data_IF_709490378371
#
_entry.id   IF_709490378371
#
_cell.length_a   1.000
_cell.length_b   1.000
_cell.length_c   1.000
_cell.angle_alpha   90.00
_cell.angle_beta   90.00
_cell.angle_gamma   90.00
#
_symmetry.space_group_name_H-M   'P 1'
#
loop_
_entity.id
_entity.type
_entity.pdbx_description
1 polymer ?
#
# COMPACT_ATOMS: atom_id res chain seq x y z
N UNK A 1 -42.20 6.75 5.87
CA UNK A 1 -40.70 7.18 6.13
C UNK A 1 -40.03 7.54 4.90
N UNK A 2 -38.66 8.23 4.36
CA UNK A 2 -38.07 8.15 3.62
C UNK A 2 -37.21 7.55 3.62
N UNK A 3 -36.93 6.31 2.74
CA UNK A 3 -36.13 5.25 3.18
C UNK A 3 -34.64 5.68 3.08
N UNK A 4 -33.84 4.91 3.32
CA UNK A 4 -32.22 5.26 3.54
C UNK A 4 -31.57 6.04 2.20
N UNK A 5 -31.55 5.72 1.41
CA UNK A 5 -30.86 5.86 0.24
C UNK A 5 -31.49 6.96 -0.22
N UNK A 6 -33.16 7.33 0.09
CA UNK A 6 -33.95 8.55 -0.27
C UNK A 6 -33.14 9.73 0.47
N UNK A 7 -33.44 9.20 1.65
CA UNK A 7 -32.45 10.27 2.95
C UNK A 7 -31.08 10.89 2.12
N UNK A 8 -30.17 9.95 2.15
CA UNK A 8 -29.06 10.16 1.70
C UNK A 8 -29.04 11.04 0.12
N UNK A 9 -29.86 10.66 -0.44
CA UNK A 9 -29.68 11.44 -1.79
C UNK A 9 -30.16 13.04 -1.97
N UNK A 10 -31.29 12.96 -0.87
CA UNK A 10 -31.51 14.44 -0.61
C UNK A 10 -30.27 15.24 0.50
N UNK A 11 -29.68 14.26 1.48
CA UNK A 11 -28.56 15.11 2.18
C UNK A 11 -27.95 15.42 1.15
N UNK A 12 -27.17 14.52 0.32
CA UNK A 12 -25.81 15.49 -0.40
C UNK A 12 -26.43 15.40 -1.81
N UNK A 13 -27.07 16.05 -2.48
CA UNK A 13 -27.69 16.57 -3.92
C UNK A 13 -27.01 17.81 -4.31
N UNK A 14 -26.82 18.74 -2.99
CA UNK A 14 -26.11 20.27 -3.96
C UNK A 14 -24.72 19.52 -3.69
N UNK A 15 -24.50 19.06 -3.30
CA UNK A 15 -22.66 18.13 -3.37
C UNK A 15 -22.44 17.49 -4.77
N UNK A 16 -23.48 16.25 -4.98
CA UNK A 16 -23.41 16.31 -6.16
C UNK A 16 -23.65 16.59 -7.18
N UNK A 17 -24.44 17.46 -7.31
CA UNK A 17 -24.18 18.34 -8.37
C UNK A 17 -23.60 19.81 -8.68
N UNK A 18 -22.65 19.95 -7.49
CA UNK A 18 -20.89 21.12 -7.62
C UNK A 18 -19.95 20.08 -8.35
N UNK A 19 -20.16 19.17 -8.02
CA UNK A 19 -18.86 17.94 -8.65
C UNK A 19 -19.18 18.25 -9.75
N UNK A 20 -20.34 17.49 -10.49
CA UNK A 20 -20.89 17.58 -12.07
C UNK A 20 -20.46 18.95 -12.61
N UNK A 21 -19.77 20.36 -12.27
CA UNK A 21 -20.45 21.51 -12.28
C UNK A 21 -18.54 21.73 -12.62
N UNK A 22 -17.75 21.25 -11.60
CA UNK A 22 -16.40 21.05 -11.73
C UNK A 22 -15.39 21.27 -12.71
N UNK A 23 -14.22 22.40 -12.89
CA UNK A 23 -13.69 22.12 -14.47
C UNK A 23 -12.75 20.99 -14.26
N UNK A 24 -12.50 19.88 -13.75
CA UNK A 24 -12.09 18.81 -13.89
C UNK A 24 -13.15 17.70 -14.53
N UNK A 25 -14.85 17.70 -14.17
CA UNK A 25 -15.85 16.81 -14.10
C UNK A 25 -16.26 16.96 -15.70
N UNK A 26 -15.80 18.47 -15.96
CA UNK A 26 -16.56 19.12 -17.88
C UNK A 26 -15.19 18.61 -18.26
N UNK A 27 -14.03 18.60 -17.88
CA UNK A 27 -12.86 18.51 -19.10
C UNK A 27 -13.08 17.06 -19.07
N UNK A 28 -13.21 15.76 -18.40
CA UNK A 28 -13.97 14.31 -18.48
C UNK A 28 -15.02 14.48 -19.91
N UNK A 29 -16.12 15.04 -19.66
CA UNK A 29 -16.82 15.01 -20.50
C UNK A 29 -17.31 15.71 -21.71
N UNK A 30 -16.25 16.93 -21.69
CA UNK A 30 -15.83 17.29 -23.42
C UNK A 30 -14.53 16.89 -24.30
N UNK A 31 -13.98 15.51 -23.22
CA UNK A 31 -12.71 15.05 -23.86
C UNK A 31 -11.60 15.61 -23.80
N UNK A 32 -11.38 17.08 -23.00
CA UNK A 32 -10.35 17.39 -23.21
C UNK A 32 -9.25 17.58 -21.93
N UNK A 33 -10.10 15.98 -20.91
CA UNK A 33 -9.49 16.17 -20.17
C UNK A 33 -7.40 15.66 -19.82
N UNK A 34 -7.05 16.10 -18.89
CA UNK A 34 -5.10 16.02 -18.99
C UNK A 34 -4.93 15.13 -18.33
N UNK A 35 -4.21 14.16 -19.09
CA UNK A 35 -3.47 12.79 -18.32
C UNK A 35 -3.33 12.83 -17.35
N UNK A 36 -2.59 14.22 -16.42
CA UNK A 36 -2.00 13.81 -14.97
C UNK A 36 -3.19 14.40 -14.34
N UNK A 37 -4.05 15.07 -14.69
CA UNK A 37 -5.41 14.80 -13.68
C UNK A 37 -6.26 14.06 -13.42
N UNK A 38 -6.64 12.92 -14.90
CA UNK A 38 -6.88 11.82 -14.53
C UNK A 38 -6.19 10.58 -13.62
N UNK A 39 -4.78 10.70 -13.76
CA UNK A 39 -3.76 10.01 -13.07
C UNK A 39 -4.32 10.51 -11.35
N UNK A 40 -4.48 11.85 -11.04
CA UNK A 40 -4.49 12.41 -9.85
C UNK A 40 -6.12 12.13 -9.59
N UNK A 41 -6.95 11.47 -10.23
CA UNK A 41 -8.02 11.40 -10.23
C UNK A 41 -8.42 9.81 -9.29
N UNK A 42 -7.58 8.87 -10.19
CA UNK A 42 -7.96 7.49 -10.20
C UNK A 42 -6.35 7.13 -8.65
N UNK A 43 -5.89 8.11 -8.33
CA UNK A 43 -4.89 8.17 -6.93
C UNK A 43 -5.96 8.62 -5.48
N UNK A 44 -7.05 9.75 -5.98
CA UNK A 44 -7.53 10.47 -5.10
C UNK A 44 -8.48 9.24 -4.60
N UNK A 45 -9.20 8.58 -6.01
CA UNK A 45 -10.49 7.60 -5.59
C UNK A 45 -9.62 6.14 -4.64
N UNK A 46 -8.53 6.00 -5.25
CA UNK A 46 -7.79 4.77 -4.37
C UNK A 46 -7.45 5.10 -2.80
N UNK A 47 -6.99 6.26 -2.67
CA UNK A 47 -6.92 6.43 -1.11
C UNK A 47 -8.40 6.29 -0.68
N UNK A 48 -8.80 6.70 -0.75
CA UNK A 48 -10.74 6.71 0.01
C UNK A 48 -11.24 5.55 -0.22
N UNK A 49 -11.01 4.68 -1.32
CA UNK A 49 -11.47 3.02 -1.14
C UNK A 49 -10.40 2.36 -0.60
N UNK A 50 -9.18 2.48 -0.54
CA UNK A 50 -8.34 1.57 0.38
C UNK A 50 -8.91 2.17 1.98
N UNK A 51 -8.95 3.45 2.55
CA UNK A 51 -9.46 3.35 3.53
C UNK A 51 -10.79 2.68 4.09
N UNK A 52 -11.78 3.20 3.16
CA UNK A 52 -13.29 2.31 3.37
C UNK A 52 -13.44 1.02 3.07
N UNK A 53 -12.84 0.04 2.38
CA UNK A 53 -13.01 -1.43 2.14
C UNK A 53 -12.21 -1.94 3.26
N UNK A 54 -10.90 -1.69 3.48
CA UNK A 54 -10.44 -1.90 4.84
C UNK A 54 -11.14 -2.21 6.03
N UNK A 55 -12.01 -1.00 6.13
CA UNK A 55 -12.67 -0.82 7.30
C UNK A 55 -13.82 -1.83 7.24
N UNK A 56 -14.34 -2.19 6.18
CA UNK A 56 -15.96 -2.45 6.00
C UNK A 56 -15.60 -4.05 5.99
N UNK A 57 -14.03 -4.51 5.37
CA UNK A 57 -13.69 -6.10 5.60
C UNK A 57 -13.52 -6.22 7.19
N UNK A 58 -12.81 -5.45 7.93
CA UNK A 58 -12.43 -5.91 9.16
C UNK A 58 -14.08 -5.35 10.23
N UNK A 59 -15.10 -5.23 10.05
CA UNK A 59 -16.18 -4.68 10.92
C UNK A 59 -16.93 -5.96 10.96
N UNK A 60 -17.11 -6.38 11.87
CA UNK A 60 -18.30 -7.29 12.35
C UNK A 60 -19.38 -6.74 12.52
N UNK A 61 -19.64 -5.59 12.03
CA UNK A 61 -21.50 -5.25 12.38
C UNK A 61 -22.40 -5.50 11.67
N UNK A 62 -23.57 -6.41 11.96
CA UNK A 62 -24.47 -6.88 11.65
C UNK A 62 -25.06 -6.28 10.09
N UNK A 63 -25.35 -5.22 10.25
CA UNK A 63 -25.54 -3.83 8.99
C UNK A 63 -24.40 -3.59 7.78
N UNK A 64 -23.77 -3.97 8.60
CA UNK A 64 -22.34 -3.52 7.44
C UNK A 64 -22.60 -4.82 6.60
N UNK A 65 -22.18 -6.29 7.47
CA UNK A 65 -21.94 -7.71 6.85
C UNK A 65 -23.07 -7.90 6.16
N UNK A 66 -24.32 -6.96 6.27
CA UNK A 66 -25.80 -7.33 5.33
C UNK A 66 -25.79 -6.51 4.13
N UNK A 67 -24.91 -5.49 3.59
CA UNK A 67 -24.62 -4.66 2.98
C UNK A 67 -22.99 -5.07 1.92
N UNK A 68 -22.06 -4.70 2.86
CA UNK A 68 -21.23 -5.18 2.00
C UNK A 68 -20.63 -6.27 1.51
N UNK A 69 -20.25 -6.85 0.18
CA UNK A 69 -20.10 -7.73 0.05
C UNK A 69 -18.92 -7.48 -1.09
N UNK A 70 -17.65 -8.33 -1.17
CA UNK A 70 -16.90 -8.82 -2.42
C UNK A 70 -16.93 -7.96 -4.20
N UNK A 71 -18.46 -7.93 -4.17
CA UNK A 71 -18.93 -7.56 -5.74
C UNK A 71 -18.70 -5.97 -5.47
N UNK A 72 -19.12 -5.26 -4.27
CA UNK A 72 -18.53 -3.93 -4.35
C UNK A 72 -17.68 -3.68 -4.41
N UNK A 73 -16.17 -4.24 -4.12
CA UNK A 73 -15.20 -3.54 -4.20
C UNK A 73 -14.65 -3.47 -5.57
N UNK A 74 -13.87 -2.40 -5.55
CA UNK A 74 -13.37 -1.84 -5.95
C UNK A 74 -12.03 -1.15 -6.05
N UNK A 75 -11.29 -1.46 -4.87
CA UNK A 75 -9.84 -0.71 -4.52
C UNK A 75 -8.68 -1.94 -5.40
N UNK A 76 -8.83 -2.89 -5.94
CA UNK A 76 -7.96 -4.07 -7.12
C UNK A 76 -7.68 -3.10 -8.31
N UNK A 77 -8.83 -2.64 -9.02
CA UNK A 77 -9.20 -2.12 -9.85
C UNK A 77 -8.53 -0.97 -10.03
N UNK A 78 -8.55 -0.01 -8.49
CA UNK A 78 -7.61 1.46 -8.60
C UNK A 78 -6.36 1.23 -8.52
N UNK A 79 -5.96 0.12 -7.73
CA UNK A 79 -4.26 -0.04 -7.50
C UNK A 79 -4.17 -0.78 -8.95
N UNK A 80 -4.80 -1.44 -9.54
CA UNK A 80 -4.32 -1.73 -11.34
C UNK A 80 -4.01 -0.29 -11.81
N UNK A 81 -4.90 0.62 -12.05
CA UNK A 81 -4.81 1.32 -12.80
C UNK A 81 -3.82 2.01 -12.65
N UNK A 82 -3.45 2.76 -10.81
CA UNK A 82 -2.19 3.57 -10.70
C UNK A 82 -1.65 2.47 -10.94
N UNK A 83 -0.53 1.60 -11.03
CA UNK A 83 0.48 0.72 -11.04
C UNK A 83 0.30 0.43 -12.78
N UNK A 84 0.08 1.43 -13.35
CA UNK A 84 -0.10 1.10 -15.10
C UNK A 84 0.26 2.93 -15.02
N UNK A 85 0.50 3.83 -14.42
CA UNK A 85 0.96 4.70 -14.35
C UNK A 85 2.42 4.68 -13.17
N UNK A 86 2.78 4.04 -12.79
CA UNK A 86 4.01 4.15 -11.85
C UNK A 86 5.39 4.41 -12.36
N UNK A 87 5.74 3.97 -13.80
CA UNK A 87 6.26 4.95 -14.27
C UNK A 87 6.32 5.81 -15.05
N UNK A 88 5.51 6.66 -14.45
CA UNK A 88 4.98 7.63 -15.63
C UNK A 88 5.78 9.09 -14.61
N UNK A 89 5.77 8.82 -12.84
CA UNK A 89 6.03 9.69 -11.71
C UNK A 89 5.36 11.15 -12.24
N UNK A 90 3.96 10.71 -12.62
CA UNK A 90 3.15 12.18 -12.57
C UNK A 90 2.70 12.73 -11.43
N UNK A 91 3.50 14.42 -10.50
CA UNK A 91 3.42 14.81 -9.78
C UNK A 91 1.88 15.09 -9.30
N UNK A 92 1.81 15.58 -8.14
CA UNK A 92 -0.34 15.87 -7.79
C UNK A 92 0.25 16.88 -7.30
N UNK A 93 -1.36 17.66 -7.26
CA UNK A 93 -2.06 18.42 -6.86
C UNK A 93 -1.87 18.31 -5.36
N UNK A 94 -1.38 19.09 -4.17
CA UNK A 94 -1.53 18.54 -2.95
C UNK A 94 -2.49 19.18 -2.15
N UNK A 95 -3.22 19.47 -2.56
CA UNK A 95 -5.00 19.76 -2.22
C UNK A 95 -5.62 19.27 -2.79
N UNK A 96 -5.42 18.29 -3.88
CA UNK A 96 -6.26 16.90 -3.86
C UNK A 96 -6.28 15.71 -2.91
N UNK A 97 -4.14 15.39 -2.87
CA UNK A 97 -4.04 14.56 -2.27
C UNK A 97 -4.72 14.16 -0.85
N UNK A 98 -4.20 15.93 0.13
CA UNK A 98 -5.08 16.46 1.30
C UNK A 98 -6.37 16.09 1.73
N UNK A 99 -7.38 16.08 0.15
CA UNK A 99 -8.64 15.91 0.33
C UNK A 99 -9.27 14.35 0.34
N UNK A 100 -8.46 13.99 -0.30
CA UNK A 100 -8.57 11.88 -0.52
C UNK A 100 -7.93 11.67 0.96
N UNK A 101 -6.96 12.12 1.59
CA UNK A 101 -6.74 11.95 2.89
C UNK A 101 -7.52 12.44 4.03
N UNK A 102 -8.32 13.63 4.19
CA UNK A 102 -9.26 13.87 4.80
C UNK A 102 -10.16 13.06 5.17
N UNK A 103 -10.97 12.18 3.91
CA UNK A 103 -11.89 11.65 3.90
C UNK A 103 -11.08 10.30 4.36
N UNK A 104 -10.30 9.34 4.20
CA UNK A 104 -9.72 8.39 4.53
C UNK A 104 -9.75 8.50 6.20
N UNK A 105 -9.11 9.59 6.67
CA UNK A 105 -8.91 9.84 8.08
C UNK A 105 -10.31 10.09 8.94
N UNK A 106 -11.21 10.77 8.20
CA UNK A 106 -12.65 10.39 8.85
C UNK A 106 -13.37 9.08 8.36
N UNK A 107 -13.25 8.32 7.84
CA UNK A 107 -13.72 6.96 7.61
C UNK A 107 -13.16 6.16 8.54
N UNK A 108 -11.76 6.30 8.80
CA UNK A 108 -10.87 5.33 9.72
C UNK A 108 -11.40 5.83 11.30
N UNK A 109 -11.59 7.24 11.52
CA UNK A 109 -12.39 7.71 12.46
C UNK A 109 -13.79 7.16 13.01
N UNK A 110 -14.78 6.61 12.15
CA UNK A 110 -15.78 6.57 12.00
C UNK A 110 -15.79 4.67 12.19
N UNK A 111 -15.15 4.28 11.73
CA UNK A 111 -15.09 3.01 11.66
C UNK A 111 -14.90 2.61 13.10
N UNK A 112 -14.25 3.24 14.25
CA UNK A 112 -14.00 3.02 15.85
C UNK A 112 -15.44 3.36 16.25
N UNK A 113 -15.56 4.69 16.34
CA UNK A 113 -16.75 5.30 16.86
C UNK A 113 -18.15 4.97 16.49
N UNK A 114 -18.68 4.77 15.27
CA UNK A 114 -19.46 4.41 15.04
C UNK A 114 -19.91 3.81 13.41
N UNK A 115 -19.63 2.19 13.51
CA UNK A 115 -19.11 1.59 12.10
C UNK A 115 -20.80 1.70 10.79
N UNK A 116 -21.70 1.94 11.50
CA UNK A 116 -22.92 2.00 10.37
C UNK A 116 -22.69 3.38 9.60
N UNK A 117 -22.01 4.29 10.26
CA UNK A 117 -21.33 5.50 9.55
C UNK A 117 -20.57 5.51 7.96
N UNK A 118 -19.99 4.38 8.04
CA UNK A 118 -19.31 3.54 7.01
C UNK A 118 -20.37 3.50 5.60
N UNK A 119 -21.32 3.18 6.37
CA UNK A 119 -22.59 3.01 4.70
C UNK A 119 -22.83 3.74 4.63
N UNK A 120 -22.40 5.21 4.66
CA UNK A 120 -22.31 6.41 4.05
C UNK A 120 -21.49 6.83 3.19
N UNK A 121 -20.26 6.34 3.62
CA UNK A 121 -19.09 6.46 2.64
C UNK A 121 -19.55 5.49 1.19
N UNK A 122 -19.55 4.00 1.25
CA UNK A 122 -20.17 3.07 0.50
C UNK A 122 -20.99 3.50 -0.51
N UNK A 123 -22.57 4.10 -0.08
CA UNK A 123 -23.31 5.21 -0.60
C UNK A 123 -22.53 6.06 -1.35
N UNK A 124 -21.92 7.39 -1.35
CA UNK A 124 -20.94 7.81 -2.26
C UNK A 124 -20.16 7.56 -3.09
N UNK A 125 -19.76 6.15 -2.98
CA UNK A 125 -18.34 5.47 -3.57
C UNK A 125 -19.39 4.62 -4.76
N UNK A 126 -20.17 3.51 -4.26
CA UNK A 126 -21.06 2.87 -4.82
C UNK A 126 -22.18 3.52 -5.39
N UNK A 127 -22.34 4.37 -5.62
CA UNK A 127 -23.42 5.32 -5.93
C UNK A 127 -22.77 6.18 -7.98
N UNK A 128 -21.42 6.38 -7.55
CA UNK A 128 -20.53 6.62 -9.16
C UNK A 128 -20.92 5.33 -9.76
N UNK A 129 -20.76 4.13 -9.57
CA UNK A 129 -21.13 3.47 -10.48
C UNK A 129 -21.85 3.70 -12.04
N UNK A 130 -23.18 4.47 -12.07
CA UNK A 130 -23.91 5.06 -12.66
C UNK A 130 -22.93 6.19 -13.96
N UNK A 131 -22.48 6.64 -12.95
CA UNK A 131 -21.07 7.75 -13.93
C UNK A 131 -20.23 7.33 -14.85
N UNK A 132 -19.87 6.22 -14.21
CA UNK A 132 -18.88 5.61 -14.56
C UNK A 132 -18.84 4.76 -15.89
N UNK A 133 -19.89 4.56 -16.25
CA UNK A 133 -20.55 3.42 -17.43
C UNK A 133 -20.33 4.92 -18.57
N UNK A 134 -20.37 6.17 -18.63
CA UNK A 134 -20.43 7.06 -19.41
C UNK A 134 -19.25 7.50 -19.07
N UNK A 135 -18.24 7.60 -17.59
CA UNK A 135 -16.93 8.49 -18.24
C UNK A 135 -16.15 7.45 -18.53
N UNK A 136 -16.08 5.71 -18.76
CA UNK A 136 -15.35 5.04 -19.17
C UNK A 136 -14.91 5.39 -21.07
N UNK A 137 -15.91 5.45 -21.48
CA UNK A 137 -15.54 5.71 -22.79
C UNK A 137 -15.03 6.89 -23.40
N UNK A 138 -15.45 8.02 -22.45
CA UNK A 138 -14.84 8.99 -22.75
C UNK A 138 -13.39 9.36 -22.09
N UNK A 139 -12.86 8.49 -21.17
CA UNK A 139 -11.86 8.60 -20.70
C UNK A 139 -10.84 7.59 -21.74
N UNK A 140 -11.51 6.76 -21.98
CA UNK A 140 -10.86 6.03 -23.46
C UNK A 140 -10.62 6.78 -24.53
N UNK A 141 -11.14 7.53 -24.78
CA UNK A 141 -11.06 8.06 -26.44
C UNK A 141 -10.39 9.20 -26.16
N UNK A 142 -10.62 9.94 -25.06
CA UNK A 142 -9.36 11.47 -24.96
C UNK A 142 -8.07 10.92 -24.36
N UNK A 143 -7.78 9.59 -23.55
CA UNK A 143 -6.15 9.24 -23.00
C UNK A 143 -5.82 8.00 -24.23
N UNK A 144 -6.56 7.63 -25.09
CA UNK A 144 -5.94 6.21 -25.26
C UNK A 144 -5.96 4.94 -24.44
N UNK A 145 -7.00 4.82 -23.15
CA UNK A 145 -6.61 3.87 -22.07
C UNK A 145 -7.56 2.75 -22.74
N UNK A 146 -7.16 1.51 -21.72
CA UNK A 146 -7.93 0.62 -21.62
C UNK A 146 -8.09 -0.35 -20.56
N UNK A 147 -9.30 -1.41 -20.47
CA UNK A 147 -8.41 -1.79 -19.10
C UNK A 147 -7.74 -2.91 -18.87
N UNK A 148 -7.44 -2.72 -17.53
CA UNK A 148 -5.68 -3.09 -17.40
C UNK A 148 -4.87 -2.33 -17.55
N UNK A 149 -5.05 -1.00 -17.94
CA UNK A 149 -4.03 0.39 -18.98
C UNK A 149 -4.35 1.12 -18.42
N UNK A 150 -4.65 1.64 -16.86
CA UNK A 150 -4.95 2.65 -16.67
C UNK A 150 -6.85 3.08 -16.19
N UNK A 151 -7.92 2.17 -16.71
CA UNK A 151 -9.07 2.47 -17.01
C UNK A 151 -10.13 1.51 -16.33
N UNK A 152 -8.85 0.31 -15.56
CA UNK A 152 -10.17 -0.92 -15.03
C UNK A 152 -10.96 -0.39 -14.12
N UNK A 153 -10.76 0.52 -13.43
CA UNK A 153 -11.60 1.31 -12.28
C UNK A 153 -13.34 1.45 -12.99
N UNK A 154 -13.17 2.46 -14.03
CA UNK A 154 -14.26 3.25 -14.65
C UNK A 154 -14.74 1.61 -15.58
N UNK A 155 -13.86 1.44 -16.26
CA UNK A 155 -14.70 -0.06 -16.97
C UNK A 155 -15.56 -1.38 -16.34
N UNK A 156 -15.06 -1.19 -15.15
CA UNK A 156 -15.88 -2.61 -13.88
C UNK A 156 -17.42 -2.33 -14.30
N UNK A 157 -17.60 -0.97 -14.57
CA UNK A 157 -19.47 -0.50 -14.89
C UNK A 157 -19.72 -0.78 -15.52
N UNK A 158 -19.22 -1.64 -16.98
CA UNK A 158 -19.98 -1.61 -18.22
C UNK A 158 -20.97 -2.92 -18.59
N UNK A 159 -20.42 -3.53 -17.24
CA UNK A 159 -21.19 -4.78 -16.84
C UNK A 159 -22.52 -4.99 -16.25
N UNK A 160 -22.14 -5.41 -15.14
CA UNK A 160 -23.46 -5.29 -13.74
C UNK A 160 -22.88 -4.79 -13.04
N UNK A 161 -22.27 -3.65 -13.03
CA UNK A 161 -21.58 -3.31 -11.72
C UNK A 161 -23.32 -2.15 -11.56
N UNK A 162 -24.16 -1.39 -12.17
CA UNK A 162 -25.44 -0.85 -11.45
C UNK A 162 -25.68 -1.93 -10.75
N UNK A 163 -26.29 -3.08 -11.14
CA UNK A 163 -27.45 -3.93 -10.97
C UNK A 163 -26.70 -4.55 -9.44
N UNK A 164 -25.31 -4.52 -9.17
CA UNK A 164 -24.52 -5.11 -7.84
C UNK A 164 -25.10 -3.90 -6.91
N UNK A 165 -25.31 -2.44 -7.11
CA UNK A 165 -25.18 -1.47 -6.21
C UNK A 165 -26.23 -1.45 -6.15
N UNK A 166 -27.26 -1.63 -7.24
CA UNK A 166 -28.84 -1.54 -6.82
C UNK A 166 -29.54 -2.11 -5.60
N UNK A 167 -28.60 -3.55 -5.83
CA UNK A 167 -29.01 -4.77 -4.63
C UNK A 167 -28.44 -3.96 -3.14
N UNK A 168 -27.08 -3.61 -3.25
CA UNK A 168 -26.37 -3.23 -1.94
C UNK A 168 -27.81 -2.04 -1.75
N UNK A 169 -28.13 -0.80 -2.45
CA UNK A 169 -28.90 -0.29 -1.93
C UNK A 169 -30.38 -0.74 -1.57
N UNK A 170 -30.87 -1.59 -2.28
CA UNK A 170 -32.58 -2.28 -1.33
C UNK A 170 -32.01 -2.96 -0.30
N UNK A 171 -30.50 -3.53 -0.29
CA UNK A 171 -30.28 -3.84 1.40
C UNK A 171 -29.92 -3.02 2.46
N UNK A 172 -29.77 -1.77 1.88
CA UNK A 172 -29.19 -0.18 2.68
C UNK A 172 -30.72 -0.04 3.71
N UNK A 173 -31.91 0.34 2.25
CA UNK A 173 -33.23 0.56 2.50
C UNK A 173 -34.46 -0.48 3.44
N UNK A 174 -33.56 -1.44 3.65
CA UNK A 174 -34.36 -2.70 4.06
C UNK A 174 -33.91 -2.95 5.48
N UNK A 175 -32.42 -2.43 5.61
CA UNK A 175 -31.66 -2.84 6.92
C UNK A 175 -31.64 -1.70 7.73
N UNK A 176 -31.34 -0.84 7.00
CA UNK A 176 -31.23 0.69 7.95
C UNK A 176 -32.61 1.68 8.73
N UNK A 177 -33.21 1.14 9.50
CA UNK A 177 -34.91 1.56 9.40
C UNK A 177 -34.30 2.69 10.95
N UNK A 178 -33.31 3.27 11.53
CA UNK A 178 -33.01 4.12 12.56
C UNK A 178 -32.82 5.53 12.16
N UNK A 179 -33.62 6.28 12.44
CA UNK A 179 -33.43 7.53 12.12
C UNK A 179 -31.71 8.58 12.65
N UNK A 180 -31.33 7.79 13.64
CA UNK A 180 -29.74 8.30 14.45
C UNK A 180 -28.69 7.24 13.04
N UNK A 181 -28.84 6.43 12.64
CA UNK A 181 -28.48 5.65 12.00
C UNK A 181 -28.04 6.11 10.63
N UNK A 182 -29.25 6.48 10.09
CA UNK A 182 -29.46 7.68 8.55
C UNK A 182 -28.62 8.79 8.90
N UNK A 183 -28.60 9.48 9.87
CA UNK A 183 -28.38 10.52 10.51
C UNK A 183 -26.79 10.24 10.33
N UNK A 184 -26.24 9.47 10.54
CA UNK A 184 -24.95 9.41 11.27
C UNK A 184 -24.01 8.65 9.42
N UNK A 185 -24.70 8.26 9.13
CA UNK A 185 -24.37 7.58 7.15
C UNK A 185 -24.48 9.08 6.82
N UNK A 186 -25.59 9.35 6.74
CA UNK A 186 -25.74 10.65 5.81
C UNK A 186 -24.75 12.35 6.07
N UNK A 187 -24.04 12.10 7.75
CA UNK A 187 -22.80 12.88 8.28
C UNK A 187 -21.54 12.26 7.34
N UNK A 188 -21.16 11.17 6.93
CA UNK A 188 -20.44 10.56 6.40
C UNK A 188 -20.19 10.70 5.10
N UNK A 189 -21.06 10.71 4.22
CA UNK A 189 -21.64 10.56 3.00
C UNK A 189 -21.58 12.13 2.72
N UNK A 190 -21.86 13.17 3.31
CA UNK A 190 -21.68 14.52 2.98
C UNK A 190 -19.62 15.13 3.11
N UNK A 191 -19.52 14.44 4.21
CA UNK A 191 -17.55 14.83 4.56
C UNK A 191 -17.11 14.16 3.10
N UNK A 192 -17.34 12.49 2.43
CA UNK A 192 -16.92 12.17 1.58
C UNK A 192 -17.03 13.05 0.52
N UNK A 193 -18.04 13.28 -0.15
CA UNK A 193 -18.61 14.07 -0.62
C UNK A 193 -17.87 15.31 -1.14
N UNK A 194 -17.36 16.30 0.36
CA UNK A 194 -17.19 17.39 0.29
C UNK A 194 -15.58 17.20 0.19
N UNK A 195 -15.00 16.52 0.21
CA UNK A 195 -13.35 16.02 0.45
C UNK A 195 -13.31 15.20 -1.32
N UNK A 196 -14.20 14.74 -1.92
CA UNK A 196 -14.12 14.64 -3.56
C UNK A 196 -14.56 15.77 -4.19
N UNK A 197 -15.36 16.93 -3.75
CA UNK A 197 -15.22 18.01 -4.58
C UNK A 197 -14.52 19.04 -4.53
N UNK A 198 -13.72 18.99 -2.83
CA UNK A 198 -12.56 19.61 -2.87
C UNK A 198 -11.27 18.90 -4.08
N UNK A 199 -11.55 17.88 -4.11
CA UNK A 199 -10.49 17.04 -4.38
C UNK A 199 -10.02 17.49 -6.27
N UNK A 200 -11.53 17.56 -6.57
CA UNK A 200 -11.80 17.79 -7.99
C UNK A 200 -11.32 18.75 -8.77
N UNK A 201 -12.03 20.14 -7.85
CA UNK A 201 -11.53 21.15 -8.17
C UNK A 201 -9.78 21.88 -7.86
N UNK A 202 -9.69 20.81 -7.75
CA UNK A 202 -8.03 20.64 -7.28
C UNK A 202 -7.47 20.06 -8.34
N UNK A 203 -8.21 18.99 -9.31
CA UNK A 203 -7.19 18.55 -10.55
C UNK A 203 -7.22 19.30 -11.59
N UNK A 204 -8.29 20.48 -11.67
CA UNK A 204 -8.26 20.99 -12.86
C UNK A 204 -8.71 21.98 -12.86
N UNK A 205 -8.38 23.65 -13.34
CA UNK A 205 -6.76 23.83 -14.22
C UNK A 205 -5.65 23.14 -13.37
N UNK A 206 -4.79 22.05 -13.86
CA UNK A 206 -3.65 21.96 -12.80
C UNK A 206 -2.56 23.23 -12.64
N UNK A 207 -2.37 23.48 -11.02
CA UNK A 207 -1.19 24.74 -10.95
C UNK A 207 0.31 23.83 -10.68
N UNK A 208 0.51 24.17 -11.99
CA UNK A 208 2.57 23.12 -12.47
C UNK A 208 3.30 23.74 -11.32
N UNK A 209 2.96 24.81 -10.60
CA UNK A 209 4.09 25.28 -9.92
C UNK A 209 4.11 24.85 -8.17
N UNK A 210 2.67 24.34 -8.00
CA UNK A 210 2.23 23.88 -6.61
C UNK A 210 2.10 22.40 -7.24
N UNK A 211 2.82 21.94 -7.81
CA UNK A 211 2.40 20.41 -8.06
C UNK A 211 3.80 19.42 -7.30
N UNK A 212 3.63 18.72 -6.76
CA UNK A 212 4.50 17.64 -6.13
C UNK A 212 4.34 16.72 -6.04
N UNK A 213 5.63 15.59 -5.54
CA UNK A 213 5.89 13.94 -5.45
C UNK A 213 5.11 13.46 -3.81
N UNK A 214 4.07 13.05 -4.01
CA UNK A 214 3.59 12.51 -2.73
C UNK A 214 3.50 11.05 -2.38
N UNK A 215 3.62 10.32 -1.25
CA UNK A 215 3.50 8.75 -0.91
C UNK A 215 2.29 8.07 -1.26
N UNK A 216 1.00 9.06 -1.29
CA UNK A 216 -0.07 8.47 -2.10
C UNK A 216 0.00 8.23 -3.76
N UNK A 217 0.85 8.71 -4.41
CA UNK A 217 1.26 8.79 -5.79
C UNK A 217 1.76 6.89 -6.16
N UNK A 218 2.41 6.46 -5.14
CA UNK A 218 2.85 4.77 -5.40
C UNK A 218 2.21 3.80 -4.77
N UNK A 219 1.59 4.29 -3.48
CA UNK A 219 0.59 3.39 -2.69
C UNK A 219 -0.30 4.37 -1.84
N UNK A 220 -1.36 4.09 -2.51
CA UNK A 220 -2.77 4.52 -1.32
C UNK A 220 -2.79 4.12 -0.05
N UNK A 221 -2.40 3.30 0.31
CA UNK A 221 -2.31 2.78 1.65
C UNK A 221 -1.35 2.88 2.40
N UNK A 222 -0.09 4.12 2.22
CA UNK A 222 1.33 4.13 2.88
C UNK A 222 1.01 5.60 3.67
N UNK A 223 -0.37 5.95 3.80
CA UNK A 223 -0.13 7.61 4.58
C UNK A 223 0.45 8.84 3.83
N UNK A 224 0.71 9.69 4.83
CA UNK A 224 1.42 10.88 4.64
C UNK A 224 2.56 10.73 5.01
N UNK A 225 3.86 10.73 3.86
CA UNK A 225 4.99 10.76 4.14
C UNK A 225 6.10 11.36 3.37
N UNK A 226 7.21 11.71 3.63
CA UNK A 226 7.91 12.80 2.56
C UNK A 226 8.09 11.38 1.41
N UNK A 227 8.42 12.42 0.07
CA UNK A 227 9.37 11.33 -0.63
C UNK A 227 10.18 12.47 -1.46
N UNK A 228 11.36 11.85 -2.33
CA UNK A 228 11.85 13.01 -3.06
C UNK A 228 11.27 13.70 -4.00
N UNK A 229 11.45 14.82 -4.03
CA UNK A 229 11.29 15.97 -5.09
C UNK A 229 11.54 15.92 -6.45
N UNK A 230 12.72 14.95 -6.48
CA UNK A 230 13.56 15.16 -7.94
C UNK A 230 13.02 14.03 -8.18
N UNK A 231 12.29 13.77 -9.46
CA UNK A 231 11.71 12.96 -10.54
C UNK A 231 12.90 11.63 -10.56
N UNK A 232 14.13 11.71 -10.65
CA UNK A 232 15.75 11.18 -10.90
C UNK A 232 16.11 10.19 -9.92
N UNK A 233 15.86 10.97 -8.20
CA UNK A 233 16.02 10.38 -6.85
C UNK A 233 14.46 9.25 -7.40
N UNK A 234 12.82 9.75 -7.37
CA UNK A 234 11.82 8.38 -7.47
C UNK A 234 12.70 6.97 -8.62
N UNK A 235 12.97 7.54 -9.91
CA UNK A 235 13.24 6.64 -10.67
C UNK A 235 14.71 5.30 -10.49
N UNK A 236 15.25 6.52 -9.20
CA UNK A 236 16.26 5.62 -8.30
C UNK A 236 15.51 4.56 -7.36
N UNK A 237 14.59 5.27 -7.07
CA UNK A 237 14.02 4.33 -5.54
C UNK A 237 13.00 3.59 -6.57
N UNK A 238 12.55 3.21 -7.61
CA UNK A 238 11.51 2.58 -8.10
C UNK A 238 12.81 0.86 -8.73
N UNK A 239 14.05 1.81 -9.27
CA UNK A 239 14.82 0.35 -9.77
C UNK A 239 15.19 -0.04 -8.58
N UNK A 240 15.79 0.48 -7.34
CA UNK A 240 16.39 -0.41 -6.20
C UNK A 240 15.26 -0.77 -5.59
N UNK A 241 13.80 -0.42 -5.56
CA UNK A 241 12.79 -1.42 -5.34
C UNK A 241 12.68 -2.91 -6.11
N UNK A 242 12.70 -2.91 -7.26
CA UNK A 242 12.44 -3.97 -8.12
C UNK A 242 14.04 -5.07 -8.67
N UNK A 243 14.97 -4.37 -8.41
CA UNK A 243 16.17 -5.28 -8.25
C UNK A 243 16.34 -5.86 -6.48
N UNK A 244 15.67 -5.05 -5.40
CA UNK A 244 15.46 -6.05 -3.76
C UNK A 244 14.70 -7.22 -4.26
N UNK A 245 13.24 -6.93 -4.65
CA UNK A 245 12.28 -8.24 -5.04
C UNK A 245 12.49 -9.13 -6.05
N UNK A 246 13.48 -8.93 -7.17
CA UNK A 246 14.16 -10.11 -7.71
C UNK A 246 15.36 -10.74 -7.14
N UNK A 247 16.25 -10.05 -6.07
CA UNK A 247 16.65 -10.45 -4.87
C UNK A 247 16.41 -11.16 -4.06
N UNK A 248 15.05 -10.53 -3.62
CA UNK A 248 14.47 -11.62 -2.87
C UNK A 248 12.49 -11.32 -2.74
N UNK A 249 12.43 -12.85 -3.48
CA UNK A 249 11.54 -13.30 -4.19
C UNK A 249 10.24 -13.28 -3.65
N UNK A 250 10.56 -13.26 -1.84
CA UNK A 250 9.98 -13.81 -0.86
C UNK A 250 9.16 -12.65 -0.58
N UNK A 251 9.31 -11.04 -1.23
CA UNK A 251 8.31 -10.13 -0.84
C UNK A 251 7.18 -10.29 -1.20
N UNK A 252 7.34 -10.82 -2.49
CA UNK A 252 6.12 -10.75 -3.43
C UNK A 252 5.22 -11.83 -3.20
N UNK A 253 6.15 -13.70 -3.18
CA UNK A 253 5.37 -14.80 -2.72
C UNK A 253 4.68 -14.54 -1.58
N UNK A 254 5.44 -13.83 -0.76
CA UNK A 254 4.40 -13.53 0.88
C UNK A 254 3.43 -12.52 0.90
N UNK A 255 3.82 -11.36 0.73
CA UNK A 255 2.74 -9.75 0.32
C UNK A 255 2.40 -9.75 -0.97
N UNK A 256 2.39 -10.30 -2.14
CA UNK A 256 2.13 -9.68 -3.13
C UNK A 256 2.64 -8.47 -4.00
N UNK A 257 1.37 -8.10 -5.19
CA UNK A 257 1.61 -6.67 -5.47
C UNK A 257 2.16 -5.67 -3.98
N UNK A 258 1.34 -5.79 -3.14
CA UNK A 258 1.11 -5.02 -2.00
C UNK A 258 2.66 -4.80 -1.20
N UNK A 259 3.31 -6.29 -1.28
CA UNK A 259 4.61 -5.76 -1.25
C UNK A 259 5.33 -4.82 -1.80
N UNK A 260 5.27 -5.02 -3.01
CA UNK A 260 6.07 -4.13 -4.16
C UNK A 260 5.60 -2.77 -3.84
N UNK A 261 4.29 -2.47 -3.45
CA UNK A 261 3.85 -0.89 -3.02
C UNK A 261 4.38 -0.63 -1.97
N UNK A 262 4.64 -1.25 -0.85
CA UNK A 262 5.23 -0.76 0.19
C UNK A 262 6.83 -0.68 0.30
N UNK A 263 7.57 -1.54 -0.75
CA UNK A 263 8.81 -1.62 -1.21
C UNK A 263 9.15 0.10 -1.71
N UNK A 264 8.38 0.13 -2.50
CA UNK A 264 8.64 1.74 -3.80
C UNK A 264 8.32 2.67 -2.37
N UNK A 265 7.44 2.89 -1.65
CA UNK A 265 7.08 3.85 -1.06
C UNK A 265 7.99 4.44 0.37
N UNK A 266 8.22 2.84 0.80
CA UNK A 266 9.30 2.53 2.12
C UNK A 266 10.60 3.08 1.42
N UNK A 267 11.33 2.76 0.16
CA UNK A 267 12.11 3.39 -0.48
C UNK A 267 12.15 4.71 -0.46
N UNK A 268 11.40 4.99 -0.79
CA UNK A 268 10.70 6.82 -1.14
C UNK A 268 11.17 7.20 -0.01
N UNK A 269 10.54 7.24 0.86
CA UNK A 269 10.75 7.81 2.38
C UNK A 269 12.18 7.21 3.02
N UNK A 270 13.00 6.40 2.91
CA UNK A 270 14.08 5.98 3.19
C UNK A 270 14.93 7.09 2.48
N UNK A 271 15.05 7.58 1.36
CA UNK A 271 15.72 8.34 0.55
C UNK A 271 15.61 9.73 0.72
N UNK A 272 14.50 10.14 1.45
CA UNK A 272 14.68 11.36 2.52
C UNK A 272 15.47 11.40 3.85
N UNK A 273 15.56 9.94 4.40
CA UNK A 273 15.92 10.34 5.67
C UNK A 273 17.34 10.71 6.13
N UNK A 274 18.61 10.75 5.16
CA UNK A 274 19.81 11.50 5.04
C UNK A 274 19.68 12.98 5.41
N UNK A 275 18.22 13.40 5.00
CA UNK A 275 17.99 15.00 5.57
C UNK A 275 18.09 15.38 6.74
N UNK A 276 17.77 14.45 7.69
CA UNK A 276 17.65 14.53 8.92
C UNK A 276 18.89 14.49 9.98
N UNK A 277 19.62 14.24 9.44
CA UNK A 277 21.26 13.71 9.86
C UNK A 277 21.37 12.27 10.33
N UNK A 278 22.76 12.16 10.61
CA UNK A 278 22.95 10.67 10.89
C UNK A 278 22.33 10.52 12.05
N UNK A 279 22.20 11.20 13.19
CA UNK A 279 21.47 10.57 14.53
C UNK A 279 20.12 9.83 14.53
N UNK A 280 19.35 11.35 14.24
CA UNK A 280 17.75 11.48 13.46
C UNK A 280 17.60 10.11 12.61
N UNK A 281 18.50 9.81 11.14
CA UNK A 281 18.39 9.28 10.11
C UNK A 281 18.02 7.40 10.79
N UNK A 282 19.41 7.24 12.17
CA UNK A 282 19.85 5.99 12.51
C UNK A 282 18.23 5.58 12.95
N UNK A 283 18.05 6.33 14.30
CA UNK A 283 16.47 5.72 15.00
C UNK A 283 15.37 5.66 14.26
N UNK A 284 15.27 6.34 13.09
CA UNK A 284 14.00 5.79 12.09
C UNK A 284 14.36 4.96 11.61
N UNK A 285 15.88 4.00 10.77
CA UNK A 285 15.65 3.30 10.64
C UNK A 285 16.02 1.94 11.37
N UNK A 286 16.07 1.91 12.92
CA UNK A 286 16.08 1.08 13.87
C UNK A 286 14.51 1.15 14.08
N UNK A 287 13.60 2.09 13.99
CA UNK A 287 12.34 2.18 14.57
C UNK A 287 11.60 1.11 13.00
N UNK A 288 11.98 1.61 12.33
CA UNK A 288 11.56 0.69 11.02
C UNK A 288 11.63 -1.20 10.91
N UNK A 289 12.90 -0.81 10.95
CA UNK A 289 13.37 -2.75 10.95
C UNK A 289 12.53 -3.35 12.43
N UNK A 290 12.49 -2.17 13.31
CA UNK A 290 11.29 -3.15 14.39
C UNK A 290 10.05 -3.71 13.82
N UNK A 291 9.49 -2.17 13.06
CA UNK A 291 8.16 -2.48 12.74
C UNK A 291 8.37 -3.65 11.56
N UNK A 292 9.04 -3.74 11.11
CA UNK A 292 8.91 -4.49 9.38
C UNK A 292 9.13 -6.38 10.11
N UNK A 293 10.37 -6.41 10.67
CA UNK A 293 10.79 -7.51 11.71
C UNK A 293 9.37 -8.38 12.02
N UNK A 294 8.83 -7.55 13.07
CA UNK A 294 7.65 -8.02 13.82
C UNK A 294 6.78 -8.65 12.91
N UNK A 295 6.44 -7.83 11.44
CA UNK A 295 5.60 -8.49 10.39
C UNK A 295 6.19 -9.72 9.34
N UNK A 296 7.41 -9.90 9.78
CA UNK A 296 8.17 -11.28 9.14
C UNK A 296 9.20 -10.91 8.16
N UNK A 297 9.29 -9.67 8.21
CA UNK A 297 10.30 -8.97 7.21
C UNK A 297 11.71 -8.66 7.98
N UNK A 298 12.72 -9.79 8.41
CA UNK A 298 14.12 -9.87 9.18
C UNK A 298 14.53 -8.41 8.53
N UNK A 299 15.51 -7.67 9.63
CA UNK A 299 16.42 -6.80 9.48
C UNK A 299 17.36 -6.68 8.49
N UNK A 300 17.60 -8.09 7.96
CA UNK A 300 18.72 -8.20 6.46
C UNK A 300 18.20 -7.47 5.11
N UNK A 301 16.31 -7.55 5.04
CA UNK A 301 15.83 -7.29 4.09
C UNK A 301 15.98 -5.45 3.78
N UNK A 302 15.68 -4.89 4.92
CA UNK A 302 16.18 -3.08 5.18
C UNK A 302 17.53 -3.16 4.58
N UNK A 303 18.28 -3.65 5.74
CA UNK A 303 19.81 -3.57 4.89
C UNK A 303 19.78 -3.79 3.81
N UNK A 304 19.45 -4.73 3.01
CA UNK A 304 19.56 -5.02 1.94
C UNK A 304 19.12 -4.10 0.71
N UNK A 305 17.98 -3.50 1.04
CA UNK A 305 17.17 -2.62 -0.13
C UNK A 305 18.06 -1.06 -0.13
N UNK A 306 18.69 -0.61 1.25
CA UNK A 306 18.67 0.37 1.33
C UNK A 306 20.17 0.59 0.70
N UNK A 307 20.80 -0.70 1.08
CA UNK A 307 22.38 -0.85 -0.10
C UNK A 307 22.08 -0.64 -1.61
N UNK A 308 21.23 -1.52 -1.77
CA UNK A 308 20.86 -1.02 -3.37
C UNK A 308 20.40 0.47 -3.72
N UNK A 309 19.30 1.14 -2.71
CA UNK A 309 18.86 2.16 -3.30
C UNK A 309 20.10 3.02 -3.16
N UNK A 310 21.40 3.15 -2.00
CA UNK A 310 22.31 3.64 -2.06
C UNK A 310 23.18 3.96 -3.07
N UNK A 311 23.24 2.75 -3.86
CA UNK A 311 23.76 2.78 -5.20
C UNK A 311 22.98 3.12 -6.64
N UNK A 312 21.42 3.33 -6.40
CA UNK A 312 20.92 3.69 -7.72
C UNK A 312 20.82 5.25 -7.09
N UNK A 313 21.09 5.78 -6.12
CA UNK A 313 20.78 6.87 -6.46
C UNK A 313 21.70 7.45 -5.92
N UNK A 314 23.18 7.20 -5.92
CA UNK A 314 24.21 7.27 -6.46
C UNK A 314 25.03 7.94 -7.94
N UNK A 315 24.27 6.59 -8.80
CA UNK A 315 24.13 6.47 -10.21
C UNK A 315 23.20 7.72 -10.87
N UNK A 316 21.66 8.02 -10.29
CA UNK A 316 20.82 8.97 -10.19
C UNK A 316 21.90 10.68 -10.79
N UNK A 317 22.53 10.87 -10.12
CA UNK A 317 23.49 12.41 -9.65
C UNK A 317 22.57 13.24 -9.34
N UNK A 318 21.86 12.75 -8.46
CA UNK A 318 20.67 13.87 -8.12
C UNK A 318 20.84 14.68 -6.30
N UNK A 319 21.80 13.33 -5.94
CA UNK A 319 22.20 13.76 -4.40
C UNK A 319 23.86 13.70 -4.43
N UNK A 320 24.09 14.91 -3.67
CA UNK A 320 25.23 15.08 -2.65
C UNK A 320 25.71 13.56 -2.22
N UNK A 321 26.99 12.85 -3.06
CA UNK A 321 27.53 11.86 -1.98
C UNK A 321 27.23 11.06 -1.04
N UNK A 322 27.28 12.26 0.36
CA UNK A 322 26.92 12.09 1.29
C UNK A 322 25.80 11.26 1.51
N UNK A 323 24.76 11.79 1.03
CA UNK A 323 23.55 10.87 0.81
C UNK A 323 23.61 9.30 1.21
N UNK A 324 23.57 9.06 -0.12
CA UNK A 324 24.34 7.73 -0.80
C UNK A 324 24.80 7.23 0.49
N UNK A 325 26.01 7.68 1.20
CA UNK A 325 27.43 7.23 1.79
C UNK A 325 26.27 7.14 3.61
N UNK A 326 25.89 7.87 3.77
CA UNK A 326 24.89 7.53 5.16
C UNK A 326 23.40 6.37 5.29
N UNK A 327 23.20 6.40 3.81
CA UNK A 327 22.02 5.21 3.64
C UNK A 327 22.84 3.26 3.39
N UNK A 328 23.91 3.98 2.72
CA UNK A 328 25.00 2.73 2.86
C UNK A 328 25.20 2.21 3.61
N UNK A 329 25.84 3.42 5.17
CA UNK A 329 26.47 3.13 6.19
C UNK A 329 25.60 2.52 7.71
N UNK A 330 24.66 2.93 7.52
CA UNK A 330 23.38 2.31 8.61
C UNK A 330 22.95 0.73 7.86
N UNK A 331 23.05 0.45 6.32
CA UNK A 331 22.41 -0.87 5.87
C UNK A 331 24.32 -1.19 6.30
N UNK A 332 24.86 -1.22 6.64
CA UNK A 332 26.58 -1.79 6.99
C UNK A 332 26.19 -2.31 8.38
N UNK A 333 25.65 -1.39 9.03
CA UNK A 333 25.34 -1.51 10.42
C UNK A 333 24.61 -2.50 10.68
N UNK A 334 23.20 -2.63 10.35
CA UNK A 334 22.19 -3.85 10.44
C UNK A 334 23.52 -5.15 10.19
N UNK A 335 23.95 -5.36 8.90
CA UNK A 335 24.86 -6.22 8.42
C UNK A 335 25.94 -6.64 9.19
N UNK A 336 26.48 -5.67 10.12
CA UNK A 336 27.64 -5.97 10.88
C UNK A 336 27.19 -6.88 11.93
N UNK A 337 25.80 -6.15 12.85
CA UNK A 337 25.20 -6.82 13.66
C UNK A 337 25.43 -8.01 13.49
N UNK A 338 24.20 -8.52 12.16
CA UNK A 338 24.20 -10.09 11.65
C UNK A 338 25.69 -10.90 11.66
N UNK A 339 26.21 -10.14 11.19
CA UNK A 339 27.63 -10.69 10.65
C UNK A 339 28.29 -11.20 11.80
N UNK A 340 27.99 -10.81 12.65
CA UNK A 340 28.92 -10.73 14.38
C UNK A 340 28.18 -11.68 15.31
N UNK A 341 26.79 -11.94 15.05
CA UNK A 341 26.16 -12.89 15.63
C UNK A 341 26.51 -14.78 14.90
N UNK A 342 26.34 -14.65 13.66
CA UNK A 342 26.39 -15.49 12.62
C UNK A 342 27.23 -15.08 11.28
N UNK A 343 28.87 -15.97 11.25
CA UNK A 343 29.67 -15.47 10.45
C UNK A 343 28.62 -15.77 8.84
N UNK A 344 29.50 -15.06 7.59
CA UNK A 344 28.92 -15.42 6.63
C UNK A 344 29.16 -17.03 6.20
N UNK A 345 30.61 -17.65 6.94
CA UNK A 345 30.81 -19.19 6.32
C UNK A 345 29.47 -19.97 7.14
N UNK A 346 29.32 -19.83 8.65
CA UNK A 346 28.24 -20.69 9.32
C UNK A 346 27.19 -20.40 8.32
N UNK A 347 26.77 -19.24 7.90
CA UNK A 347 25.40 -18.75 7.22
C UNK A 347 25.54 -20.06 5.93
N UNK A 348 26.27 -20.36 5.43
CA UNK A 348 26.62 -21.18 4.31
C UNK A 348 26.61 -22.37 4.25
N UNK A 349 26.90 -22.71 5.28
CA UNK A 349 27.15 -24.24 6.09
C UNK A 349 25.66 -24.47 5.89
N UNK A 350 25.06 -23.46 6.89
CA UNK A 350 23.11 -23.54 7.26
C UNK A 350 22.58 -23.72 5.90
N UNK A 351 23.05 -23.14 4.97
CA UNK A 351 22.22 -23.15 3.36
C UNK A 351 22.85 -23.95 2.79
N UNK A 352 23.69 -24.74 2.98
CA UNK A 352 24.54 -26.30 1.96
C UNK A 352 23.41 -27.56 2.90
N UNK A 353 23.68 -27.55 4.23
CA UNK A 353 22.93 -28.36 4.95
C UNK A 353 21.46 -28.63 4.62
N UNK A 354 20.52 -27.54 4.65
CA UNK A 354 19.16 -27.34 4.40
C UNK A 354 18.69 -27.60 2.93
N UNK A 355 19.57 -26.91 1.89
CA UNK A 355 19.93 -27.29 0.57
C UNK A 355 19.45 -29.15 0.63
N UNK A 356 20.53 -29.83 1.23
CA UNK A 356 20.59 -31.36 1.66
C UNK A 356 19.85 -32.05 1.55
N UNK A 357 19.10 -31.44 2.88
CA UNK A 357 18.37 -31.95 3.76
C UNK A 357 16.62 -31.82 3.14
N UNK A 358 16.51 -30.84 2.39
CA UNK A 358 15.71 -30.92 1.43
C UNK A 358 15.57 -31.33 -0.26
N UNK A 359 16.86 -32.04 -0.07
CA UNK A 359 17.31 -32.48 -1.93
C UNK A 359 17.06 -31.57 -2.91
N UNK A 360 17.35 -30.16 -2.64
CA UNK A 360 17.04 -29.18 -3.85
C UNK A 360 18.64 -28.60 -3.47
N UNK A 361 19.77 -29.20 -4.25
CA UNK A 361 21.06 -28.29 -3.87
C UNK A 361 21.13 -27.28 -5.43
N UNK A 362 21.33 -26.11 -4.68
CA UNK A 362 21.86 -24.88 -5.56
C UNK A 362 20.41 -24.19 -5.52
N UNK A 363 19.20 -24.56 -4.72
CA UNK A 363 18.39 -24.04 -4.68
C UNK A 363 18.17 -22.34 -4.23
N UNK A 364 17.67 -21.81 -5.02
CA UNK A 364 17.77 -19.78 -4.49
C UNK A 364 16.91 -19.65 -3.41
N UNK A 365 15.88 -20.31 -3.06
CA UNK A 365 14.75 -20.58 -2.08
C UNK A 365 15.45 -21.05 -0.76
N UNK A 366 16.32 -21.91 -0.78
CA UNK A 366 16.78 -22.41 0.11
C UNK A 366 17.60 -21.62 0.73
N UNK A 367 18.07 -20.68 -0.07
CA UNK A 367 19.07 -19.67 0.25
C UNK A 367 18.66 -18.75 1.07
N UNK A 368 17.69 -17.88 0.24
CA UNK A 368 16.70 -17.24 0.70
C UNK A 368 16.21 -17.39 2.41
N UNK A 369 15.26 -18.70 2.10
CA UNK A 369 14.79 -18.98 3.81
C UNK A 369 16.06 -19.28 4.56
N UNK A 370 17.21 -19.61 4.72
CA UNK A 370 18.17 -19.62 5.85
C UNK A 370 18.53 -17.93 5.89
N UNK A 371 18.53 -17.16 4.78
CA UNK A 371 19.02 -15.78 4.97
C UNK A 371 18.26 -15.46 5.86
N UNK A 372 16.77 -15.37 5.84
CA UNK A 372 15.75 -14.76 6.67
C UNK A 372 15.17 -15.28 8.06
N UNK A 373 15.64 -16.40 7.77
CA UNK A 373 15.54 -17.39 8.95
C UNK A 373 17.01 -17.04 10.11
N UNK A 374 18.13 -16.95 10.12
CA UNK A 374 19.05 -15.77 10.56
C UNK A 374 19.14 -14.88 10.91
N UNK A 375 18.60 -14.27 9.73
CA UNK A 375 18.47 -13.23 10.44
C UNK A 375 17.26 -12.58 11.40
N UNK A 376 15.75 -13.28 11.33
CA UNK A 376 15.29 -13.66 12.23
C UNK A 376 15.42 -13.84 13.67
N UNK A 377 16.13 -15.09 14.31
CA UNK A 377 16.86 -15.60 15.13
C UNK A 377 18.30 -14.31 15.58
N UNK A 378 18.51 -13.17 14.65
CA UNK A 378 19.41 -12.30 15.60
C UNK A 378 18.57 -11.43 15.66
N UNK A 379 17.40 -11.07 15.12
CA UNK A 379 16.44 -10.24 15.39
C UNK A 379 15.92 -10.23 16.94
N UNK A 380 15.50 -11.60 17.18
CA UNK A 380 15.11 -11.96 18.69
C UNK A 380 16.06 -11.71 19.61
N UNK A 381 17.49 -11.99 19.44
CA UNK A 381 18.54 -11.80 20.09
C UNK A 381 18.56 -10.50 20.67
N UNK A 382 18.40 -9.67 19.51
CA UNK A 382 18.69 -8.20 19.93
C UNK A 382 17.41 -7.76 20.11
N UNK A 383 16.13 -8.26 20.66
CA UNK A 383 14.96 -7.60 21.76
C UNK A 383 14.21 -7.44 20.38
N UNK A 384 13.84 -8.01 19.56
CA UNK A 384 12.84 -7.38 18.02
C UNK A 384 12.16 -8.46 18.18
N UNK A 385 11.04 -8.68 19.02
CA UNK A 385 9.86 -9.69 19.46
C UNK A 385 9.05 -9.87 18.40
N UNK A 386 8.43 -11.07 18.18
CA UNK A 386 7.82 -11.68 16.95
C UNK A 386 8.45 -11.80 15.72
N UNK A 387 9.88 -11.53 15.28
CA UNK A 387 10.50 -12.07 13.89
C UNK A 387 10.15 -13.04 13.57
N UNK A 388 10.38 -14.20 14.34
CA UNK A 388 10.61 -15.85 14.25
C UNK A 388 9.08 -16.09 13.92
N UNK A 389 8.34 -15.72 14.49
CA UNK A 389 6.53 -15.78 15.08
C UNK A 389 6.19 -15.41 13.46
N UNK A 390 6.36 -14.58 12.99
CA UNK A 390 5.78 -14.03 12.05
C UNK A 390 6.59 -14.62 10.96
N UNK A 391 8.03 -15.29 10.75
CA UNK A 391 8.28 -15.97 9.71
C UNK A 391 8.12 -16.60 9.34
N UNK A 392 7.77 -17.53 10.20
CA UNK A 392 7.47 -19.52 10.03
C UNK A 392 6.05 -19.23 10.06
N UNK A 393 5.33 -18.16 10.50
CA UNK A 393 3.51 -18.66 10.52
C UNK A 393 3.42 -18.16 8.71
N UNK A 394 4.71 -18.05 7.49
CA UNK A 394 4.61 -18.10 6.13
C UNK A 394 5.70 -19.89 6.00
N UNK A 395 6.77 -19.59 6.45
CA UNK A 395 8.10 -20.65 5.99
C UNK A 395 7.89 -22.13 6.64
N UNK A 396 6.71 -22.51 7.22
CA UNK A 396 6.66 -23.61 7.84
C UNK A 396 4.88 -24.04 7.51
N UNK A 397 4.37 -22.87 6.90
CA UNK A 397 2.46 -23.65 6.03
C UNK A 397 3.17 -24.44 4.85
N UNK A 398 1.78 -25.73 5.76
CA UNK A 398 2.33 -27.06 5.47
C UNK A 398 1.10 -27.16 3.59
N UNK A 399 0.55 -25.80 3.43
CA UNK A 399 -0.43 -25.97 2.16
C UNK A 399 0.88 -25.27 0.93
N UNK A 400 2.21 -24.84 1.39
CA UNK A 400 2.97 -23.80 0.85
C UNK A 400 4.03 -25.12 0.77
N UNK A 401 4.71 -25.36 1.78
CA UNK A 401 5.83 -26.08 1.65
C UNK A 401 5.85 -27.52 1.87
N UNK A 402 6.36 -28.14 1.17
CA UNK A 402 6.33 -29.68 1.57
C UNK A 402 6.94 -30.10 3.03
N UNK A 403 6.05 -31.40 3.71
CA UNK A 403 6.86 -31.97 4.76
C UNK A 403 8.55 -31.85 5.36
N UNK A 404 8.95 -32.46 4.69
CA UNK A 404 10.33 -32.15 4.80
C UNK A 404 11.01 -30.98 4.52
N UNK A 405 10.52 -30.15 3.87
CA UNK A 405 11.01 -28.81 4.38
C UNK A 405 10.76 -27.96 5.58
N UNK A 406 9.40 -28.25 5.83
CA UNK A 406 9.29 -27.72 6.98
C UNK A 406 9.65 -28.43 8.78
N UNK A 407 10.10 -29.66 8.31
CA UNK A 407 10.75 -30.01 9.08
C UNK A 407 12.08 -29.51 9.14
N UNK A 408 12.78 -29.50 8.34
CA UNK A 408 14.76 -29.31 8.46
C UNK A 408 14.35 -27.84 8.55
N UNK A 409 13.24 -26.91 8.21
CA UNK A 409 13.12 -25.04 8.86
C UNK A 409 13.46 -25.64 10.26
N UNK A 410 12.83 -26.25 11.12
CA UNK A 410 12.77 -26.22 12.37
C UNK A 410 13.42 -26.85 12.93
N UNK A 411 14.53 -27.60 12.21
CA UNK A 411 16.02 -28.16 13.03
C UNK A 411 16.91 -26.95 12.77
N UNK A 412 16.87 -26.35 11.69
CA UNK A 412 17.95 -25.38 11.68
C UNK A 412 17.79 -24.21 12.46
N UNK A 413 16.50 -23.68 12.79
CA UNK A 413 15.75 -22.87 13.99
C UNK A 413 16.29 -22.85 15.16
N UNK A 414 16.80 -24.60 15.20
CA UNK A 414 16.95 -25.09 16.71
C UNK A 414 18.22 -25.12 16.59
N UNK A 415 18.91 -25.46 15.66
CA UNK A 415 20.65 -25.32 15.68
C UNK A 415 21.07 -23.68 15.79
N UNK A 416 20.50 -23.13 14.78
CA UNK A 416 21.03 -21.56 14.89
C UNK A 416 20.59 -20.98 16.67
N UNK A 417 19.46 -21.26 16.87
CA UNK A 417 19.03 -20.52 18.72
C UNK A 417 20.15 -21.20 19.02
N UNK A 418 20.81 -22.68 19.05
CA UNK A 418 22.02 -23.11 19.96
C UNK A 418 23.04 -22.54 20.01
N UNK A 419 23.63 -21.82 18.38
CA UNK A 419 24.99 -21.06 18.20
C UNK A 419 24.74 -20.23 18.98
N UNK A 420 24.23 -19.54 18.98
CA UNK A 420 23.42 -17.68 19.29
C UNK A 420 23.72 -18.31 20.91
N UNK A 421 23.19 -18.96 21.47
CA UNK A 421 23.32 -19.38 23.42
C UNK A 421 24.41 -19.17 23.33
N UNK A 422 25.31 -20.29 22.87
CA UNK A 422 26.74 -20.64 23.09
C UNK A 422 27.66 -19.18 23.44
N UNK A 423 27.34 -18.33 22.39
CA UNK A 423 28.28 -17.29 22.00
C UNK A 423 27.93 -16.09 23.08
N UNK A 424 26.84 -16.27 23.49
CA UNK A 424 26.57 -15.45 24.54
C UNK A 424 27.19 -15.43 25.89
N UNK A 425 27.47 -16.53 26.22
CA UNK A 425 28.22 -16.90 27.60
C UNK A 425 29.77 -17.22 27.68
N UNK A 426 30.59 -16.58 26.09
CA UNK A 426 31.41 -16.47 26.02
C UNK A 426 31.71 -15.14 25.97
#
# INVERSE_FOLDING_TARGET
>A
MATATEALRAATRDLHARIETTPFAKSLLDKSIHPDAYVGYIRVMAVIHAALESRLDACDHPLVSQVWSEDLRRLPELLEDNDAFRWKLAPEAPKAAQAALRAASHILLMSKDNPVALLGGLYVLGGSTKGAVILAPLAMEALGLSPGHGLSYLSRHSGQGPAKWERAAAALDDCVTDSEQVKAMGATARVVFQCLLEAFEALWPLDRAAMQYVAAAFNPEAGDHPVPQDRRDLIAVLRASERCLAEFPYFIYRFGQRGRRFADTDGAWLATLPELGTEAMQAQVDWLGQVLSARGMPRILLARHMEILAQELLAAGTGQPERSSMLDAAAKKIRGEIDARLSRERRREHERNFQQACGRLSDFACAEAITLLVSAVVDEADCLEGSIASLLSWLVDPNRFPRVWVEAIHEHLAAIRQELSVKAVK
#
